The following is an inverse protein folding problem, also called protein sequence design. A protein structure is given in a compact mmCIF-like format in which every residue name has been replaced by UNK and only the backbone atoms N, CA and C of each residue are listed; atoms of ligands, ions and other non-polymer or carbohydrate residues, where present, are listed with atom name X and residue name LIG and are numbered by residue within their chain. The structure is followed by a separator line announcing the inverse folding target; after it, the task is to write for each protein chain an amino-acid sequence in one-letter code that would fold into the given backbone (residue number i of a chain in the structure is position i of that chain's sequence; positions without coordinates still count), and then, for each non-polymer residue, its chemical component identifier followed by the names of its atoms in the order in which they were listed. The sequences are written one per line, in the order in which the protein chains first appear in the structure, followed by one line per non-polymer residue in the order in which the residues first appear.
data_IF_631179351162
#
_entry.id   IF_631179351162
#
_cell.length_a   1.000
_cell.length_b   1.000
_cell.length_c   1.000
_cell.angle_alpha   90.00
_cell.angle_beta   90.00
_cell.angle_gamma   90.00
#
_symmetry.space_group_name_H-M   'P 1'
#
loop_
_entity.id
_entity.type
_entity.pdbx_description
1 polymer ?
#
# COMPACT_ATOMS: atom_id res chain seq x y z
N UNK A 1 -7.40 -22.40 18.51
CA UNK A 1 -6.85 -21.53 18.86
C UNK A 1 -8.10 -20.27 18.50
N UNK A 2 -8.20 -19.73 19.66
CA UNK A 2 -9.00 -18.91 19.29
C UNK A 2 -8.49 -17.60 18.23
N UNK A 3 -9.16 -16.33 18.23
CA UNK A 3 -8.64 -15.43 16.84
C UNK A 3 -7.86 -14.37 17.90
N UNK A 4 -6.96 -14.17 17.40
CA UNK A 4 -5.89 -13.51 17.41
C UNK A 4 -5.61 -11.87 17.29
N UNK A 5 -5.57 -11.07 18.25
CA UNK A 5 -5.81 -9.44 18.26
C UNK A 5 -4.05 -9.27 18.00
N UNK A 6 -4.17 -7.96 16.60
CA UNK A 6 -3.21 -7.68 16.02
C UNK A 6 -2.96 -6.16 16.99
N UNK A 7 -2.00 -5.39 16.49
CA UNK A 7 -1.36 -4.02 16.78
C UNK A 7 -2.51 -3.22 15.98
N UNK A 8 -3.37 -1.96 16.71
CA UNK A 8 -4.39 -1.40 15.56
C UNK A 8 -3.59 0.12 15.30
N UNK A 9 -2.89 0.85 16.02
CA UNK A 9 -2.41 1.94 16.47
C UNK A 9 -3.16 2.70 16.68
N UNK A 10 -3.65 4.10 16.23
CA UNK A 10 -5.01 4.86 16.82
C UNK A 10 -5.54 5.01 15.31
N UNK A 11 -5.74 4.00 14.38
CA UNK A 11 -6.73 3.90 13.25
C UNK A 11 -8.20 3.64 13.68
N UNK A 12 -8.97 4.56 13.10
CA UNK A 12 -10.28 4.60 13.44
C UNK A 12 -10.77 3.02 12.83
N UNK A 13 -10.00 2.94 11.63
CA UNK A 13 -10.71 1.64 10.48
C UNK A 13 -9.76 1.38 9.69
N UNK A 14 -9.61 -0.19 10.00
CA UNK A 14 -8.62 -0.94 8.64
C UNK A 14 -9.78 -1.12 7.51
N UNK A 15 -9.36 -0.65 6.23
CA UNK A 15 -10.01 -0.78 5.02
C UNK A 15 -9.66 -2.05 3.99
N UNK A 16 -8.43 -2.16 4.22
CA UNK A 16 -7.41 -2.69 3.30
C UNK A 16 -6.05 -3.38 3.59
N UNK A 17 -5.94 -4.55 3.86
CA UNK A 17 -5.04 -5.40 4.54
C UNK A 17 -4.25 -5.86 3.08
N UNK A 18 -3.13 -6.02 3.15
CA UNK A 18 -2.07 -6.66 2.43
C UNK A 18 -1.01 -7.43 3.35
N UNK A 19 -0.87 -8.93 2.77
CA UNK A 19 -0.23 -9.67 3.34
C UNK A 19 0.55 -10.26 2.49
N UNK A 20 2.23 -10.28 3.16
CA UNK A 20 3.40 -10.82 2.30
C UNK A 20 4.24 -10.73 3.30
N UNK A 21 5.37 -11.23 3.13
CA UNK A 21 6.71 -11.67 4.07
C UNK A 21 7.53 -10.56 3.66
N UNK A 22 7.11 -9.39 4.12
CA UNK A 22 8.00 -7.92 3.91
C UNK A 22 9.52 -7.94 4.49
N UNK A 23 9.50 -8.58 5.36
CA UNK A 23 10.95 -8.05 5.52
C UNK A 23 11.92 -9.36 5.85
N UNK A 24 11.26 -10.29 5.12
CA UNK A 24 12.01 -11.79 4.12
C UNK A 24 12.58 -12.54 5.90
N UNK A 25 11.68 -12.78 6.44
CA UNK A 25 11.80 -13.37 7.93
C UNK A 25 11.58 -15.01 7.83
N UNK A 26 11.02 -14.92 6.65
CA UNK A 26 9.72 -16.77 6.62
C UNK A 26 8.63 -16.62 7.40
N UNK A 27 8.19 -15.44 8.27
CA UNK A 27 6.59 -15.07 8.63
C UNK A 27 6.09 -14.04 7.98
N UNK A 28 4.60 -14.70 7.36
CA UNK A 28 3.81 -13.51 6.72
C UNK A 28 3.63 -12.36 8.11
N UNK A 29 3.78 -11.17 7.38
CA UNK A 29 3.70 -9.92 7.88
C UNK A 29 2.08 -9.66 7.00
N UNK A 30 1.56 -8.16 7.72
CA UNK A 30 0.52 -7.53 7.45
C UNK A 30 0.85 -6.20 6.73
N UNK A 31 0.57 -5.29 6.27
CA UNK A 31 0.34 -3.94 5.95
C UNK A 31 -1.23 -3.71 6.20
N UNK A 32 -1.66 -2.61 6.98
CA UNK A 32 -2.95 -2.25 7.24
C UNK A 32 -2.88 -1.07 6.53
N UNK A 33 -4.11 -1.07 5.36
CA UNK A 33 -4.35 -0.03 4.78
C UNK A 33 -5.45 0.81 5.34
N UNK A 34 -5.21 2.23 6.10
CA UNK A 34 -6.16 2.63 7.21
C UNK A 34 -7.11 4.01 6.14
N UNK A 35 -8.47 3.85 6.88
CA UNK A 35 -8.91 4.64 6.75
C UNK A 35 -9.91 5.64 7.67
N UNK A 36 -10.16 6.91 7.38
CA UNK A 36 -10.67 7.87 8.19
C UNK A 36 -11.89 8.54 7.62
N UNK A 37 -13.19 8.67 7.63
CA UNK A 37 -14.33 9.44 7.28
C UNK A 37 -14.06 11.12 7.33
N UNK A 38 -13.62 11.59 6.46
CA UNK A 38 -13.23 12.83 6.41
C UNK A 38 -14.17 13.53 6.08
N UNK A 39 -15.35 13.59 5.59
CA UNK A 39 -16.68 14.02 5.02
C UNK A 39 -16.61 15.14 4.60
N UNK A 40 -16.07 15.89 6.09
CA UNK A 40 -16.18 17.50 5.85
C UNK A 40 -14.80 17.93 5.64
N UNK A 41 -13.48 17.45 5.54
CA UNK A 41 -12.64 17.93 5.26
C UNK A 41 -11.86 17.44 4.14
N UNK A 42 -11.92 16.35 3.84
CA UNK A 42 -10.89 15.69 2.89
C UNK A 42 -9.47 16.15 3.25
N UNK A 43 -8.92 15.66 4.76
CA UNK A 43 -7.90 16.84 4.41
C UNK A 43 -7.00 14.98 5.19
N UNK A 44 -6.21 14.54 4.92
CA UNK A 44 -5.40 13.42 6.13
C UNK A 44 -5.17 13.96 7.30
N UNK A 45 -5.25 13.00 8.08
CA UNK A 45 -4.98 13.22 9.20
C UNK A 45 -4.17 12.06 9.80
N UNK A 46 -3.12 12.37 10.55
CA UNK A 46 -2.20 11.11 11.06
C UNK A 46 -2.59 9.88 11.68
N UNK A 47 -4.02 9.82 12.40
CA UNK A 47 -4.93 8.77 12.63
C UNK A 47 -5.07 7.77 11.35
N UNK A 48 -4.95 7.87 10.07
CA UNK A 48 -5.17 7.56 9.02
C UNK A 48 -3.80 7.04 8.17
N UNK A 49 -2.61 6.95 9.23
CA UNK A 49 -1.33 6.56 8.33
C UNK A 49 -1.67 5.03 8.72
N UNK A 50 -1.16 4.21 7.32
CA UNK A 50 -1.17 2.66 7.35
C UNK A 50 0.57 2.38 7.95
N UNK A 51 -0.11 1.42 8.10
CA UNK A 51 0.63 0.32 8.99
C UNK A 51 1.41 -1.23 8.79
N UNK A 52 2.81 -1.06 8.53
CA UNK A 52 3.39 -2.20 8.40
C UNK A 52 3.10 -3.20 9.79
N UNK A 53 2.93 -4.24 10.21
CA UNK A 53 2.74 -5.26 11.28
C UNK A 53 3.66 -6.28 10.57
N UNK A 54 4.61 -6.39 11.50
CA UNK A 54 6.11 -7.23 11.12
C UNK A 54 5.22 -8.90 11.90
N UNK A 55 5.69 -9.75 11.71
CA UNK A 55 5.26 -11.13 12.70
C UNK A 55 6.41 -11.63 12.75
N UNK A 56 7.01 -11.53 14.43
CA UNK A 56 8.25 -12.46 14.40
C UNK A 56 7.54 -13.13 15.19
N UNK A 57 7.03 -14.62 14.84
CA UNK A 57 6.21 -16.00 15.50
C UNK A 57 5.53 -15.66 16.01
N UNK A 58 4.09 -15.08 15.87
CA UNK A 58 3.11 -14.58 16.55
C UNK A 58 3.27 -13.24 17.41
N UNK A 59 4.36 -12.88 17.28
CA UNK A 59 4.74 -11.57 18.30
C UNK A 59 4.49 -10.51 16.82
N UNK A 60 3.64 -9.57 16.82
CA UNK A 60 3.01 -8.14 16.27
C UNK A 60 3.74 -7.49 16.67
N UNK A 61 4.51 -6.88 16.03
CA UNK A 61 5.06 -5.35 16.20
C UNK A 61 4.31 -4.32 14.76
N UNK A 62 3.88 -3.55 15.70
CA UNK A 62 3.40 -2.51 14.31
C UNK A 62 4.48 -1.15 14.34
N UNK A 63 4.54 -0.42 12.94
CA UNK A 63 5.56 0.39 12.70
C UNK A 63 4.18 1.24 11.73
N UNK A 64 4.57 2.90 11.55
CA UNK A 64 3.60 3.50 10.45
C UNK A 64 4.89 3.47 9.63
N UNK A 65 4.31 2.94 8.36
CA UNK A 65 4.69 3.27 6.64
C UNK A 65 4.92 4.72 6.37
N UNK A 66 6.00 5.58 6.04
CA UNK A 66 6.61 6.70 5.53
C UNK A 66 5.37 6.86 4.58
N UNK A 67 4.93 8.42 4.79
CA UNK A 67 3.97 8.69 3.12
C UNK A 67 3.32 9.82 3.54
N UNK A 68 2.02 10.60 2.81
CA UNK A 68 1.09 10.93 3.10
C UNK A 68 0.29 9.78 3.90
N UNK A 69 -0.43 10.14 4.56
CA UNK A 69 -1.64 9.48 5.33
C UNK A 69 -2.27 9.54 4.56
N UNK A 70 -3.30 8.63 4.37
CA UNK A 70 -3.98 8.39 3.38
C UNK A 70 -5.71 8.32 3.82
N UNK A 71 -6.34 8.05 2.39
CA UNK A 71 -7.85 7.29 2.73
C UNK A 71 -7.79 6.24 2.19
N UNK A 72 -6.89 5.13 2.57
CA UNK A 72 -6.83 3.54 1.82
C UNK A 72 -8.15 3.31 1.74
N UNK A 73 -8.04 2.51 0.42
CA UNK A 73 -9.50 1.65 0.30
C UNK A 73 -8.77 0.27 -0.39
N UNK A 74 -8.11 0.40 -1.16
CA UNK A 74 -7.18 -1.03 -1.43
C UNK A 74 -5.31 -0.90 -1.57
N UNK A 75 -4.88 -2.25 -1.19
CA UNK A 75 -3.65 -2.29 -1.15
C UNK A 75 -3.32 -3.08 -1.73
N UNK A 76 -1.88 -3.51 -2.63
CA UNK A 76 -1.88 -4.91 -3.47
C UNK A 76 0.01 -5.33 -3.17
N UNK A 77 -0.06 -6.13 -2.60
CA UNK A 77 1.36 -6.59 -2.38
C UNK A 77 2.19 -7.55 -4.05
N UNK A 78 2.66 -6.81 -4.22
CA UNK A 78 3.39 -8.23 -5.50
C UNK A 78 4.68 -7.81 -6.02
N UNK A 79 5.60 -7.99 -6.55
CA UNK A 79 6.70 -8.29 -7.08
C UNK A 79 6.61 -7.09 -8.56
N UNK A 80 6.37 -5.88 -8.25
CA UNK A 80 5.93 -5.25 -9.96
C UNK A 80 7.27 -4.80 -10.35
N UNK A 81 8.59 -4.65 -9.86
CA UNK A 81 9.88 -4.40 -10.86
C UNK A 81 10.28 -5.98 -10.93
N UNK A 82 9.94 -6.81 -10.53
CA UNK A 82 10.85 -8.11 -10.48
C UNK A 82 11.89 -8.42 -10.37
N UNK A 83 12.42 -7.98 -9.15
CA UNK A 83 13.54 -8.25 -8.40
C UNK A 83 13.72 -9.05 -7.64
N UNK A 84 12.63 -9.58 -7.31
CA UNK A 84 12.25 -11.20 -5.98
C UNK A 84 12.48 -10.35 -4.83
N UNK A 85 11.53 -9.19 -4.80
CA UNK A 85 11.30 -8.72 -3.17
C UNK A 85 9.91 -8.02 -3.37
N UNK A 86 8.94 -8.07 -2.27
CA UNK A 86 7.57 -7.52 -2.92
C UNK A 86 7.63 -6.02 -2.23
N UNK A 87 6.88 -5.68 -3.11
CA UNK A 87 6.82 -4.44 -3.59
C UNK A 87 5.12 -3.96 -2.72
N UNK A 88 4.77 -2.64 -2.83
CA UNK A 88 3.95 -2.53 -1.75
C UNK A 88 3.11 -1.55 -2.91
N UNK A 89 1.36 -1.96 -3.24
CA UNK A 89 0.71 -0.17 -3.23
C UNK A 89 -0.31 0.05 -2.93
N UNK A 90 -0.69 1.56 -2.29
CA UNK A 90 -1.40 1.51 -1.75
C UNK A 90 -2.35 2.77 -2.54
N UNK A 91 -3.19 2.49 -2.64
CA UNK A 91 -4.91 2.99 -3.82
C UNK A 91 -5.64 4.05 -2.60
N UNK A 92 -5.19 5.37 -2.53
CA UNK A 92 -5.41 6.34 -1.79
C UNK A 92 -7.37 6.94 -2.63
N UNK A 93 -7.80 7.89 -1.37
CA UNK A 93 -8.74 8.55 -1.97
C UNK A 93 -8.74 10.06 -2.16
N UNK A 94 -9.39 10.93 -3.08
CA UNK A 94 -9.62 12.61 -2.53
C UNK A 94 -8.29 12.77 -3.16
N UNK A 95 -7.30 13.69 -2.03
CA UNK A 95 -6.38 14.79 -2.54
C UNK A 95 -5.10 13.87 -2.05
N UNK A 96 -5.02 12.62 -1.69
CA UNK A 96 -3.80 11.53 -1.88
C UNK A 96 -3.48 11.01 -3.14
N UNK A 97 -2.33 11.54 -3.52
CA UNK A 97 -2.16 10.51 -4.81
C UNK A 97 -1.74 8.74 -3.99
N UNK A 98 -2.37 7.57 -5.21
CA UNK A 98 -1.58 6.51 -4.89
C UNK A 98 -0.33 6.49 -3.94
N UNK A 99 -0.16 5.94 -3.52
CA UNK A 99 1.64 5.95 -2.87
C UNK A 99 2.16 4.49 -3.14
N UNK A 100 3.42 4.39 -3.83
CA UNK A 100 4.19 3.06 -4.39
C UNK A 100 5.37 2.98 -3.16
N UNK A 101 5.98 1.40 -3.11
CA UNK A 101 6.69 1.17 -2.52
C UNK A 101 7.86 0.03 -3.12
N UNK A 102 9.08 0.38 -3.44
CA UNK A 102 9.69 -0.92 -3.28
C UNK A 102 10.09 -1.57 -2.17
N UNK A 103 9.95 -2.82 -2.54
CA UNK A 103 10.67 -3.74 -1.72
C UNK A 103 12.05 -3.76 -1.12
N UNK A 104 12.29 -4.26 -0.54
CA UNK A 104 14.43 -4.04 -0.37
C UNK A 104 15.19 -5.54 -0.16
N UNK A 105 16.15 -5.99 -0.34
CA UNK A 105 16.61 -7.12 -0.36
C UNK A 105 17.00 -7.30 1.04
N UNK A 106 16.72 -6.51 2.18
CA UNK A 106 17.27 -6.00 3.63
C UNK A 106 15.95 -6.40 4.48
N UNK A 107 14.91 -6.67 3.96
CA UNK A 107 13.65 -6.52 4.13
C UNK A 107 13.08 -5.02 3.89
N UNK A 108 11.71 -4.65 4.27
CA UNK A 108 10.86 -3.65 4.10
C UNK A 108 10.86 -2.70 2.97
N UNK A 109 10.71 -1.77 2.98
CA UNK A 109 10.28 -0.62 1.99
C UNK A 109 10.73 1.09 1.69
N UNK A 110 11.40 0.99 0.66
CA UNK A 110 11.81 2.19 -0.18
C UNK A 110 10.13 3.07 -1.14
N UNK A 111 9.92 4.21 -0.60
CA UNK A 111 9.18 4.83 -1.33
C UNK A 111 9.46 5.25 -2.76
N UNK A 112 8.91 4.87 -3.53
CA UNK A 112 8.62 5.47 -4.96
C UNK A 112 8.53 6.69 -5.14
N UNK A 113 9.57 7.59 -5.69
CA UNK A 113 9.10 8.84 -6.46
C UNK A 113 9.25 9.56 -7.71
N UNK A 114 9.04 10.25 -8.26
CA UNK A 114 8.82 10.89 -9.68
C UNK A 114 10.19 10.29 -10.27
N UNK A 115 11.63 11.01 -10.21
CA UNK A 115 12.38 10.30 -10.71
C UNK A 115 12.68 9.10 -10.19
N UNK A 116 12.12 8.36 -10.28
CA UNK A 116 12.45 6.65 -10.51
C UNK A 116 12.15 6.15 -11.32
N UNK A 117 10.80 6.78 -11.97
CA UNK A 117 10.68 6.60 -13.31
C UNK A 117 9.69 5.40 -13.17
N UNK A 118 9.78 4.90 -12.57
CA UNK A 118 9.07 3.23 -12.33
C UNK A 118 7.41 3.21 -12.49
N UNK A 119 6.79 4.38 -11.74
CA UNK A 119 5.21 4.67 -11.70
C UNK A 119 5.21 6.11 -12.99
N UNK A 120 4.71 5.98 -13.86
CA UNK A 120 4.82 7.08 -14.59
C UNK A 120 3.56 7.56 -14.76
N UNK A 121 2.68 7.21 -14.14
CA UNK A 121 1.06 8.00 -13.62
C UNK A 121 0.72 7.51 -12.55
N UNK A 122 0.25 8.47 -11.58
CA UNK A 122 -0.78 7.96 -10.55
C UNK A 122 -1.93 8.27 -10.45
N UNK A 123 -3.09 7.66 -10.18
CA UNK A 123 -4.03 8.28 -9.59
C UNK A 123 -4.37 9.21 -8.17
N UNK A 124 -5.69 9.30 -7.69
CA UNK A 124 -6.08 9.51 -6.48
C UNK A 124 -7.02 9.15 -5.83
N UNK A 125 -7.69 8.47 -6.49
CA UNK A 125 -9.44 7.81 -6.00
C UNK A 125 -9.61 6.48 -6.56
N UNK A 126 -8.40 5.39 -6.16
CA UNK A 126 -8.31 4.26 -6.56
C UNK A 126 -9.03 3.38 -5.79
N UNK A 127 -9.77 2.63 -5.99
CA UNK A 127 -11.01 1.96 -5.39
C UNK A 127 -10.52 0.09 -5.41
N UNK A 128 -9.62 -0.33 -6.57
CA UNK A 128 -9.44 -1.37 -6.95
C UNK A 128 -7.96 -1.53 -7.33
N UNK A 129 -7.11 -2.61 -6.99
CA UNK A 129 -5.37 -2.88 -7.78
C UNK A 129 -5.81 -4.21 -8.05
N UNK A 130 -4.90 -4.38 -9.13
CA UNK A 130 -4.82 -5.45 -9.73
C UNK A 130 -3.01 -5.84 -10.36
N UNK A 131 -2.52 -7.06 -10.70
CA UNK A 131 -1.17 -7.17 -11.19
C UNK A 131 -1.38 -8.64 -12.03
N UNK A 132 -0.44 -8.76 -13.47
CA UNK A 132 -0.48 -9.45 -14.39
C UNK A 132 0.54 -9.57 -15.18
N UNK A 133 0.83 -10.57 -16.04
CA UNK A 133 1.77 -10.52 -16.99
C UNK A 133 0.59 -10.85 -18.29
N UNK A 134 0.16 -9.31 -18.74
CA UNK A 134 -1.12 -9.80 -19.58
C UNK A 134 -0.17 -9.68 -21.01
N UNK A 135 0.58 -9.02 -20.90
CA UNK A 135 1.19 -9.03 -22.55
C UNK A 135 2.06 -10.68 -22.93
N UNK A 136 2.80 -10.83 -21.67
CA UNK A 136 3.27 -12.53 -22.50
C UNK A 136 4.65 -11.96 -21.76
N UNK A 137 5.46 -10.71 -21.68
CA UNK A 137 6.86 -10.43 -21.18
C UNK A 137 7.57 -10.85 -20.32
N UNK A 138 7.04 -11.55 -19.24
CA UNK A 138 7.52 -11.93 -17.79
C UNK A 138 7.68 -10.85 -16.74
N UNK A 139 6.74 -9.37 -17.14
CA UNK A 139 6.82 -8.28 -16.04
C UNK A 139 5.32 -8.33 -15.77
N UNK A 140 5.00 -7.93 -14.63
CA UNK A 140 3.73 -7.83 -14.08
C UNK A 140 3.22 -6.70 -14.47
N UNK A 141 2.34 -6.70 -15.28
CA UNK A 141 1.73 -5.15 -15.37
C UNK A 141 0.86 -5.11 -14.57
N UNK A 142 0.13 -3.52 -14.21
CA UNK A 142 -0.06 -3.22 -13.27
C UNK A 142 -2.10 -2.20 -13.80
N UNK A 143 -2.62 -2.63 -13.19
CA UNK A 143 -3.83 -2.27 -13.26
C UNK A 143 -4.83 -1.52 -11.82
N UNK A 144 -5.36 -0.24 -12.41
CA UNK A 144 -5.93 0.47 -11.11
C UNK A 144 -7.77 0.83 -12.12
N UNK A 145 -8.45 0.68 -11.03
CA UNK A 145 -9.44 0.95 -10.95
C UNK A 145 -10.27 2.05 -10.24
N UNK A 146 -10.44 3.14 -10.40
CA UNK A 146 -10.55 4.29 -9.88
C UNK A 146 -12.14 4.53 -9.67
N UNK A 147 -12.82 5.60 -9.18
CA UNK A 147 -14.30 6.07 -9.43
C UNK A 147 -13.66 7.35 -8.69
N UNK A 148 -13.99 8.50 -10.21
CA UNK A 148 -13.96 9.58 -10.40
C UNK A 148 -13.87 10.30 -11.48
N UNK A 149 -13.86 11.48 -11.74
CA UNK A 149 -13.63 12.04 -12.99
C UNK A 149 -11.34 12.59 -13.03
N UNK A 150 -10.99 11.89 -12.69
CA UNK A 150 -9.55 11.45 -12.42
C UNK A 150 -9.13 11.02 -13.87
N UNK A 151 -8.98 11.57 -14.86
CA UNK A 151 -7.53 11.34 -15.73
C UNK A 151 -6.36 11.70 -15.10
N UNK A 152 -6.12 10.31 -15.02
CA UNK A 152 -4.20 10.12 -14.29
C UNK A 152 -3.55 11.20 -14.72
N UNK A 153 -3.42 12.27 -14.08
CA UNK A 153 -2.88 13.29 -14.43
C UNK A 153 -1.60 14.04 -13.34
N UNK A 154 -1.42 13.23 -12.83
CA UNK A 154 -0.72 13.46 -11.87
C UNK A 154 0.76 12.69 -12.40
N UNK A 155 1.60 13.39 -13.61
CA UNK A 155 2.74 12.88 -13.41
C UNK A 155 3.30 12.94 -12.22
N UNK A 156 3.61 11.66 -11.69
CA UNK A 156 4.44 11.39 -10.21
C UNK A 156 5.58 12.09 -10.82
#
# INVERSE_FOLDING_TARGET
PGPISLPQGEALMTSAPAFADFDRDGHLDIVNGNYYLGILTRTPIENAVDHWIGNNNMNFEARELTGIPGQTHTTLASDFNGDGTIDLMVGNDYAVPDTYYLGTAKGGFRKIQKQDGVIPITTQNTMSMDTADYNNDLRPDLYLANIGMSRGLDVV
#
